data_IF_358347011488
#
_entry.id   IF_358347011488
#
_cell.length_a   1.000
_cell.length_b   1.000
_cell.length_c   1.000
_cell.angle_alpha   90.00
_cell.angle_beta   90.00
_cell.angle_gamma   90.00
#
_symmetry.space_group_name_H-M   'P 1'
#
loop_
_entity.id
_entity.type
_entity.pdbx_description
1 polymer ?
#
# COMPACT_ATOMS: atom_id res chain seq x y z
N UNK A 1 -5.50 6.87 11.31
CA UNK A 1 -4.04 5.89 11.24
C UNK A 1 -3.40 5.14 12.50
N UNK A 2 -2.90 4.38 12.60
CA UNK A 2 -1.87 3.88 13.21
C UNK A 2 -0.95 3.75 13.54
N UNK A 3 0.19 4.42 14.30
CA UNK A 3 1.54 4.09 14.10
C UNK A 3 1.93 2.73 13.95
N UNK A 4 2.49 2.15 13.01
CA UNK A 4 2.65 0.89 12.48
C UNK A 4 4.21 0.76 11.97
N UNK A 5 4.96 0.12 12.92
CA UNK A 5 6.44 0.02 12.79
C UNK A 5 7.24 1.35 12.62
N UNK A 6 6.88 2.56 13.21
CA UNK A 6 7.45 4.04 13.16
C UNK A 6 6.97 4.61 11.86
N UNK A 7 5.92 4.56 11.16
CA UNK A 7 5.18 5.00 10.05
C UNK A 7 3.70 4.79 10.01
N UNK A 8 2.99 5.87 9.88
CA UNK A 8 1.26 6.26 9.67
C UNK A 8 0.76 5.25 8.99
N UNK A 9 -0.08 4.45 9.17
CA UNK A 9 -0.66 3.09 8.28
C UNK A 9 -1.78 2.98 8.61
N UNK A 10 -2.80 3.11 7.56
CA UNK A 10 -4.36 2.51 7.89
C UNK A 10 -4.75 1.72 7.29
N UNK A 11 -5.78 1.13 8.14
CA UNK A 11 -6.15 -0.31 8.12
C UNK A 11 -7.82 -0.19 7.93
N UNK A 12 -8.38 -1.11 7.12
CA UNK A 12 -9.45 -1.61 7.78
C UNK A 12 -10.00 -2.98 7.59
N UNK A 13 -10.81 -3.36 8.93
CA UNK A 13 -10.58 -4.14 9.85
C UNK A 13 -9.95 -4.88 10.05
N UNK A 14 -8.79 -4.28 10.71
CA UNK A 14 -7.09 -4.97 10.88
C UNK A 14 -6.49 -5.22 9.82
N UNK A 15 -6.67 -5.34 8.70
CA UNK A 15 -5.92 -5.86 7.23
C UNK A 15 -5.56 -4.00 7.23
N UNK A 16 -3.79 -4.27 6.96
CA UNK A 16 -2.95 -2.88 6.47
C UNK A 16 -3.64 -2.71 4.57
N UNK A 17 -3.92 -1.20 4.15
CA UNK A 17 -4.04 -0.42 3.33
C UNK A 17 -2.94 0.17 2.37
N UNK A 18 -2.61 1.00 3.25
CA UNK A 18 -2.16 2.21 2.89
C UNK A 18 -1.42 2.79 4.27
N UNK A 19 -0.21 3.15 3.53
CA UNK A 19 1.03 3.96 4.77
C UNK A 19 2.08 4.72 3.65
N UNK A 20 2.88 5.73 4.78
CA UNK A 20 3.70 6.73 3.88
C UNK A 20 4.95 6.51 5.31
N UNK A 21 6.12 6.43 4.48
CA UNK A 21 7.05 6.66 5.60
C UNK A 21 8.48 7.77 4.48
N UNK A 22 9.14 8.30 5.17
CA UNK A 22 9.85 9.45 4.57
C UNK A 22 11.26 8.52 4.73
N UNK A 23 12.00 8.06 3.65
CA UNK A 23 12.81 7.60 2.89
C UNK A 23 14.27 8.91 2.31
N UNK A 24 15.10 8.54 1.83
CA UNK A 24 16.22 9.18 1.50
C UNK A 24 16.02 9.54 -0.47
N UNK A 25 14.82 8.80 -1.04
CA UNK A 25 14.27 9.38 -2.33
C UNK A 25 13.43 9.87 -1.88
N UNK A 26 13.28 10.07 -0.61
CA UNK A 26 11.55 11.18 -0.67
C UNK A 26 10.39 10.49 0.11
N UNK A 27 9.18 11.21 -0.40
CA UNK A 27 8.04 10.73 0.66
C UNK A 27 7.76 9.44 -0.11
N UNK A 28 7.76 7.81 0.39
CA UNK A 28 7.05 6.97 0.00
C UNK A 28 5.55 6.60 0.36
N UNK A 29 5.02 6.70 0.04
CA UNK A 29 3.58 5.83 -0.29
C UNK A 29 3.20 4.66 -0.70
N UNK A 30 3.25 3.71 0.53
CA UNK A 30 3.13 2.49 -0.12
C UNK A 30 1.46 2.05 0.50
N UNK A 31 1.17 1.21 -1.24
CA UNK A 31 -0.02 0.28 -0.50
C UNK A 31 0.14 -1.08 -0.61
N UNK A 32 -0.64 -1.72 0.60
CA UNK A 32 -0.80 -3.24 0.67
C UNK A 32 -1.72 -3.53 -0.43
N UNK A 33 -1.40 -4.73 -1.02
CA UNK A 33 -1.99 -5.40 -1.98
C UNK A 33 -2.05 -4.35 -3.65
N UNK A 34 -1.25 -3.14 -3.34
CA UNK A 34 -0.93 -2.32 -4.33
C UNK A 34 -0.12 -3.31 -5.83
N UNK A 35 0.37 -4.20 -6.21
CA UNK A 35 1.03 -5.18 -6.68
C UNK A 35 0.08 -5.22 -8.03
N UNK A 36 -1.30 -5.22 -7.32
CA UNK A 36 -2.59 -6.09 -8.38
C UNK A 36 -3.40 -4.82 -8.29
N UNK A 37 -3.16 -3.44 -8.36
CA UNK A 37 -4.28 -2.53 -8.20
C UNK A 37 -4.55 -2.18 -9.87
N UNK A 38 -3.03 -2.72 -10.86
CA UNK A 38 -2.90 -2.43 -12.21
C UNK A 38 -2.67 -1.12 -12.46
N UNK A 39 -2.23 -0.59 -11.87
CA UNK A 39 -2.09 1.15 -11.83
C UNK A 39 -0.16 1.70 -11.82
N UNK A 40 0.06 2.09 -13.75
CA UNK A 40 1.39 2.77 -13.74
C UNK A 40 2.55 3.16 -12.96
N UNK A 41 1.34 4.25 -12.36
CA UNK A 41 1.90 4.92 -11.37
C UNK A 41 2.60 4.01 -10.04
N UNK A 42 2.14 3.12 -9.34
CA UNK A 42 3.12 2.25 -8.66
C UNK A 42 3.51 1.34 -9.09
N UNK A 43 5.33 1.97 -9.28
CA UNK A 43 5.44 1.65 -9.92
C UNK A 43 6.75 0.54 -9.24
N UNK A 44 7.30 0.76 -8.07
CA UNK A 44 7.95 0.26 -7.16
C UNK A 44 7.13 -0.84 -6.34
N UNK A 45 7.04 -1.82 -7.48
CA UNK A 45 6.90 -3.18 -6.35
C UNK A 45 7.18 -4.13 -5.47
N UNK A 46 6.65 -4.76 -4.34
CA UNK A 46 7.44 -5.91 -3.68
C UNK A 46 7.53 -7.01 -4.85
N UNK A 47 8.53 -7.78 -4.63
CA UNK A 47 9.52 -8.90 -5.22
C UNK A 47 8.40 -9.69 -3.97
N UNK A 48 8.77 -9.84 -2.81
CA UNK A 48 8.03 -11.00 -1.66
C UNK A 48 6.62 -10.27 -1.74
N UNK A 49 6.07 -9.66 -1.66
CA UNK A 49 5.02 -9.16 -1.32
C UNK A 49 4.10 -8.32 -2.11
N UNK A 50 2.65 -8.46 -2.30
CA UNK A 50 1.74 -7.96 -3.10
C UNK A 50 1.96 -6.54 -3.07
N UNK A 51 2.59 -5.73 -2.55
CA UNK A 51 2.76 -4.39 -2.06
C UNK A 51 3.11 -3.60 -3.59
N UNK A 52 2.83 -2.64 -3.51
CA UNK A 52 3.12 -1.23 -4.35
C UNK A 52 3.24 0.38 -3.84
N UNK A 53 4.72 0.70 -4.15
CA UNK A 53 4.84 2.34 -3.81
C UNK A 53 4.98 3.02 -4.73
N UNK A 54 4.71 4.26 -4.80
CA UNK A 54 5.51 5.41 -5.17
C UNK A 54 6.34 6.08 -4.55
N UNK A 55 7.07 7.10 -5.26
CA UNK A 55 7.86 8.23 -4.48
C UNK A 55 7.23 9.74 -4.70
N UNK A 56 7.20 10.63 -3.61
CA UNK A 56 7.20 11.85 -3.95
C UNK A 56 7.85 12.25 -3.35
N UNK A 57 8.90 13.71 -4.19
CA UNK A 57 9.49 14.74 -3.76
C UNK A 57 9.19 16.01 -3.56
N UNK A 58 7.85 15.90 -4.28
CA UNK A 58 7.73 17.59 -3.73
C UNK A 58 6.00 17.28 -3.66
N UNK A 59 5.20 18.41 -2.81
CA UNK A 59 3.53 18.16 -2.91
C UNK A 59 3.03 18.37 -4.13
N UNK A 60 3.49 19.25 -5.21
CA UNK A 60 3.05 19.27 -6.62
C UNK A 60 3.01 17.36 -7.45
N UNK A 61 3.76 16.87 -7.06
CA UNK A 61 4.22 15.46 -7.59
C UNK A 61 2.48 14.87 -7.33
N UNK A 62 2.24 14.91 -6.39
CA UNK A 62 0.80 14.35 -6.06
C UNK A 62 -0.36 14.30 -7.16
N UNK A 63 -0.60 13.92 -7.82
CA UNK A 63 -1.99 13.34 -8.30
C UNK A 63 -2.71 12.93 -8.16
N UNK A 64 -4.11 14.01 -7.24
CA UNK A 64 -5.26 13.89 -6.58
C UNK A 64 -5.75 12.87 -7.23
N UNK A 65 -5.76 12.80 -8.55
CA UNK A 65 -7.26 11.85 -9.03
C UNK A 65 -6.46 10.07 -8.61
N UNK A 66 -5.44 10.23 -9.15
CA UNK A 66 -4.52 8.93 -8.93
C UNK A 66 -4.85 8.42 -8.04
N UNK A 67 -4.03 9.08 -6.65
CA UNK A 67 -4.32 9.34 -5.00
C UNK A 67 -5.64 8.83 -4.75
N UNK A 68 -6.95 9.32 -5.58
CA UNK A 68 -7.94 8.86 -5.37
C UNK A 68 -8.49 7.91 -5.96
N UNK A 69 -8.44 7.03 -7.18
CA UNK A 69 -8.56 5.62 -7.91
C UNK A 69 -7.82 5.00 -6.92
N UNK A 70 -6.28 4.91 -6.28
CA UNK A 70 -5.59 3.77 -5.86
C UNK A 70 -6.14 3.51 -4.28
N UNK A 71 -6.80 4.60 -3.57
CA UNK A 71 -7.54 4.66 -2.80
C UNK A 71 -8.24 3.85 -2.93
N UNK A 72 -9.47 3.96 -3.50
CA UNK A 72 -10.92 3.21 -4.34
C UNK A 72 -9.83 1.83 -4.26
N UNK A 73 -8.90 1.45 -5.35
CA UNK A 73 -8.16 0.03 -5.53
C UNK A 73 -8.28 -0.63 -4.02
N UNK A 74 -7.76 0.08 -3.46
CA UNK A 74 -6.75 -0.49 -2.21
C UNK A 74 -8.18 -1.07 -1.20
N UNK A 75 -9.16 -0.77 -1.44
CA UNK A 75 -10.80 -1.48 -0.82
C UNK A 75 -11.20 -2.29 -1.48
N UNK A 76 -11.13 -2.35 -2.81
CA UNK A 76 -11.49 -3.11 -3.68
C UNK A 76 -10.63 -4.57 -3.53
N UNK A 77 -9.52 -4.35 -4.06
CA UNK A 77 -8.13 -5.40 -3.81
C UNK A 77 -7.42 -5.48 -2.58
N UNK A 78 -7.87 -6.44 -1.85
CA UNK A 78 -7.10 -6.70 -1.02
C UNK A 78 -6.43 -7.84 -0.31
N UNK A 79 -5.30 -8.16 -0.28
CA UNK A 79 -4.76 -9.58 0.29
C UNK A 79 -4.85 -9.20 1.93
N UNK A 80 -5.10 -10.30 2.40
CA UNK A 80 -5.16 -10.78 3.56
C UNK A 80 -3.84 -10.73 4.48
N UNK A 81 -3.59 -9.53 4.32
CA UNK A 81 -1.68 -9.58 5.00
C UNK A 81 -2.13 -9.63 6.73
N UNK A 82 -3.22 -9.41 7.33
CA UNK A 82 -3.62 -9.53 9.09
C UNK A 82 -3.15 -10.96 9.20
N UNK A 83 -3.66 -12.07 8.62
CA UNK A 83 -3.80 -14.01 8.67
C UNK A 83 -1.99 -14.55 8.19
N UNK A 84 -1.65 -13.19 7.24
CA UNK A 84 -0.19 -14.16 6.68
C UNK A 84 0.67 -15.07 7.48
N UNK A 85 0.84 -14.22 9.01
CA UNK A 85 1.42 -15.49 9.61
C UNK A 85 0.72 -16.52 10.24
N UNK A 86 -0.47 -16.68 10.28
CA UNK A 86 -1.11 -17.50 10.66
C UNK A 86 -1.16 -18.70 9.67
N UNK A 87 -1.10 -18.49 8.65
CA UNK A 87 -1.34 -18.75 7.28
C UNK A 87 0.33 -19.24 6.45
N UNK A 88 1.27 -19.55 7.51
CA UNK A 88 2.47 -19.59 7.08
C UNK A 88 3.23 -18.73 5.63
N UNK A 89 2.63 -17.62 5.25
CA UNK A 89 2.95 -16.75 4.55
C UNK A 89 2.09 -17.26 3.34
N UNK A 90 1.11 -17.81 3.03
CA UNK A 90 0.25 -17.45 1.72
C UNK A 90 -0.50 -16.16 2.15
N UNK A 91 -0.37 -15.86 0.85
CA UNK A 91 -1.83 -14.67 0.27
C UNK A 91 -2.62 -15.04 0.65
N UNK A 92 -3.84 -14.94 0.83
CA UNK A 92 -4.97 -15.05 0.33
C UNK A 92 -5.78 -13.94 -0.18
N UNK A 93 -6.67 -13.45 -1.16
CA UNK A 93 -7.75 -12.53 -1.33
C UNK A 93 -8.91 -12.26 -1.14
N UNK A 94 -9.16 -11.22 -0.24
CA UNK A 94 -10.15 -11.36 0.15
C UNK A 94 -11.44 -11.15 -0.32
N UNK A 95 -11.61 -10.06 -1.68
CA UNK A 95 -12.24 -9.43 -2.29
C UNK A 95 -11.70 -9.04 -3.61
#
# INVERSE_FOLDING_TARGET
>A
GKVWHGHPVWFIEGNPIVGYSRQKAGLRLMFWSGADFGEEGLDVRGEKFKDASVFFTRVEDIDQEALRRWLQRSREVQWDYKNLVKRKGRLERLK
#
